data_IF_013602283545
#
_entry.id   IF_013602283545
#
_cell.length_a   1.000
_cell.length_b   1.000
_cell.length_c   1.000
_cell.angle_alpha   90.00
_cell.angle_beta   90.00
_cell.angle_gamma   90.00
#
_symmetry.space_group_name_H-M   'P 1'
#
loop_
_entity.id
_entity.type
_entity.pdbx_description
1 polymer ?
#
# COMPACT_ATOMS: atom_id res chain seq x y z
N UNK A 1 -48.85 74.74 -15.52
CA UNK A 1 -47.81 73.79 -14.68
C UNK A 1 -47.98 72.62 -15.19
N UNK A 2 -47.85 71.35 -15.23
CA UNK A 2 -48.10 70.16 -15.88
C UNK A 2 -47.03 69.42 -15.22
N UNK A 3 -47.20 68.81 -14.40
CA UNK A 3 -46.58 67.40 -13.75
C UNK A 3 -46.63 66.19 -14.43
N UNK A 4 -45.35 65.63 -15.15
CA UNK A 4 -45.55 64.54 -15.48
C UNK A 4 -44.81 63.21 -14.66
N UNK A 5 -45.97 62.28 -14.59
CA UNK A 5 -45.45 61.05 -13.77
C UNK A 5 -45.03 60.40 -15.25
N UNK A 6 -43.69 59.83 -14.27
CA UNK A 6 -42.30 58.37 -14.99
C UNK A 6 -43.39 56.84 -14.21
N UNK A 7 -43.16 56.13 -14.91
CA UNK A 7 -43.84 54.97 -14.04
C UNK A 7 -42.35 54.26 -14.65
N UNK A 8 -41.83 53.76 -13.87
CA UNK A 8 -40.68 52.96 -14.34
C UNK A 8 -41.30 51.29 -13.84
N UNK A 9 -40.96 50.85 -14.84
CA UNK A 9 -41.37 49.09 -14.87
C UNK A 9 -39.86 48.62 -14.65
N UNK A 10 -40.23 47.88 -13.25
CA UNK A 10 -39.43 46.55 -13.11
C UNK A 10 -39.41 45.15 -13.49
N UNK A 11 -39.30 44.95 -14.81
CA UNK A 11 -39.15 43.50 -15.21
C UNK A 11 -38.11 42.72 -14.23
N UNK A 12 -38.64 41.78 -13.82
CA UNK A 12 -38.54 40.96 -12.75
C UNK A 12 -37.69 39.41 -13.84
N UNK A 13 -36.72 39.78 -14.27
CA UNK A 13 -36.11 38.01 -14.65
C UNK A 13 -35.78 36.95 -14.01
N UNK A 14 -36.64 35.92 -13.96
CA UNK A 14 -36.58 34.86 -13.20
C UNK A 14 -35.11 33.98 -13.98
N UNK A 15 -34.67 34.07 -13.53
CA UNK A 15 -33.75 32.73 -14.27
C UNK A 15 -33.70 31.65 -13.44
N UNK A 16 -34.78 30.61 -14.73
CA UNK A 16 -34.71 29.40 -13.87
C UNK A 16 -33.51 28.43 -13.93
N UNK A 17 -32.40 28.61 -13.27
CA UNK A 17 -31.81 27.18 -13.47
C UNK A 17 -32.28 25.91 -13.32
N UNK A 18 -32.11 25.07 -14.59
CA UNK A 18 -32.04 23.78 -14.82
C UNK A 18 -31.30 22.82 -14.07
N UNK A 19 -31.38 22.60 -12.99
CA UNK A 19 -30.39 21.39 -12.29
C UNK A 19 -30.66 20.73 -13.45
N UNK A 20 -29.37 19.89 -13.92
CA UNK A 20 -29.39 19.10 -14.97
C UNK A 20 -28.92 17.99 -13.65
N UNK A 21 -29.96 16.82 -13.62
CA UNK A 21 -30.37 15.69 -12.62
C UNK A 21 -28.82 14.90 -13.60
N UNK A 22 -27.84 14.43 -12.71
CA UNK A 22 -26.78 13.89 -12.92
C UNK A 22 -27.29 12.42 -13.29
N UNK A 23 -26.65 12.08 -14.40
CA UNK A 23 -27.38 10.39 -14.90
C UNK A 23 -26.58 9.70 -13.79
N UNK A 24 -26.92 8.84 -12.85
CA UNK A 24 -26.39 7.82 -12.24
C UNK A 24 -25.33 6.74 -12.64
N UNK A 25 -24.06 6.56 -12.14
CA UNK A 25 -23.45 5.91 -12.95
C UNK A 25 -23.74 4.85 -13.99
N UNK A 26 -23.32 4.52 -14.62
CA UNK A 26 -23.41 3.19 -15.60
C UNK A 26 -23.01 1.80 -14.83
N UNK A 27 -23.61 1.09 -14.85
CA UNK A 27 -23.32 -0.37 -14.56
C UNK A 27 -23.19 -1.16 -15.82
N UNK A 28 -22.35 -1.79 -15.94
CA UNK A 28 -21.28 -2.50 -16.88
C UNK A 28 -21.59 -3.68 -16.28
N UNK A 29 -22.04 -4.90 -16.76
CA UNK A 29 -21.71 -6.41 -16.51
C UNK A 29 -21.12 -7.11 -17.38
N UNK A 30 -19.83 -8.07 -16.96
CA UNK A 30 -18.79 -8.84 -17.75
C UNK A 30 -19.07 -9.95 -17.57
N UNK A 31 -19.27 -10.77 -18.32
CA UNK A 31 -19.42 -12.42 -18.20
C UNK A 31 -17.87 -13.34 -18.60
N UNK A 32 -17.97 -14.44 -17.90
CA UNK A 32 -16.83 -14.83 -18.42
C UNK A 32 -16.69 -15.68 -20.10
N UNK A 33 -15.38 -15.09 -20.59
CA UNK A 33 -15.57 -15.31 -21.93
C UNK A 33 -15.57 -13.66 -22.60
N UNK A 34 -16.27 -12.77 -22.21
CA UNK A 34 -16.17 -11.57 -22.29
C UNK A 34 -14.55 -10.65 -21.93
N UNK A 35 -14.39 -9.65 -23.14
CA UNK A 35 -13.27 -8.72 -22.61
C UNK A 35 -13.70 -7.81 -21.59
N UNK A 36 -12.77 -8.08 -20.55
CA UNK A 36 -12.95 -7.22 -19.31
C UNK A 36 -12.27 -5.72 -19.41
N UNK A 37 -11.38 -5.59 -20.30
CA UNK A 37 -10.31 -4.32 -20.88
C UNK A 37 -11.72 -3.62 -22.01
N UNK A 38 -12.28 -4.22 -22.86
CA UNK A 38 -13.39 -3.72 -23.38
C UNK A 38 -14.42 -2.78 -22.77
N UNK A 39 -14.76 -3.72 -21.51
CA UNK A 39 -15.78 -3.30 -20.86
C UNK A 39 -15.37 -1.46 -19.88
N UNK A 40 -14.29 -1.91 -18.95
CA UNK A 40 -13.59 -0.89 -19.10
C UNK A 40 -12.95 0.31 -19.97
N UNK A 41 -13.07 0.34 -21.15
CA UNK A 41 -12.87 1.19 -22.36
C UNK A 41 -14.08 1.98 -22.88
N UNK A 42 -14.87 0.79 -22.67
CA UNK A 42 -16.30 1.20 -22.71
C UNK A 42 -17.15 1.94 -21.80
N UNK A 43 -16.53 1.81 -20.19
CA UNK A 43 -17.17 2.56 -19.60
C UNK A 43 -17.09 4.38 -19.21
N UNK A 44 -18.11 5.04 -18.83
CA UNK A 44 -17.62 6.07 -18.83
C UNK A 44 -17.05 6.61 -17.01
N UNK A 45 -16.25 7.42 -16.48
CA UNK A 45 -16.09 8.05 -15.12
C UNK A 45 -17.27 7.84 -14.00
N UNK A 46 -16.91 7.06 -13.02
CA UNK A 46 -17.41 6.60 -12.03
C UNK A 46 -18.55 5.55 -12.37
N UNK A 47 -18.28 4.77 -13.54
CA UNK A 47 -19.01 3.42 -13.80
C UNK A 47 -18.86 1.99 -12.70
N UNK A 48 -19.22 1.54 -12.56
CA UNK A 48 -19.54 -0.05 -11.77
C UNK A 48 -19.51 -0.90 -13.10
N UNK A 49 -18.27 -1.66 -13.01
CA UNK A 49 -18.12 -2.66 -13.54
C UNK A 49 -18.12 -3.46 -12.71
N UNK A 50 -19.28 -4.67 -12.95
CA UNK A 50 -19.37 -5.65 -11.99
C UNK A 50 -19.05 -7.13 -13.01
N UNK A 51 -17.86 -7.58 -12.44
CA UNK A 51 -17.37 -8.92 -13.60
C UNK A 51 -17.81 -10.34 -12.72
N UNK A 52 -18.76 -11.11 -13.43
CA UNK A 52 -19.44 -12.26 -12.78
C UNK A 52 -18.18 -13.16 -12.49
N UNK A 53 -18.53 -14.80 -11.63
CA UNK A 53 -17.91 -15.66 -11.56
C UNK A 53 -16.61 -16.31 -12.80
N UNK A 54 -16.16 -16.34 -13.22
CA UNK A 54 -15.09 -16.91 -14.22
C UNK A 54 -13.60 -16.75 -13.88
N UNK A 55 -12.85 -17.23 -14.85
CA UNK A 55 -11.42 -16.74 -15.23
C UNK A 55 -11.04 -16.44 -16.27
N UNK A 56 -10.57 -15.02 -16.25
CA UNK A 56 -10.56 -13.84 -17.22
C UNK A 56 -8.72 -13.58 -17.51
N UNK A 57 -8.34 -13.37 -18.47
CA UNK A 57 -7.07 -13.50 -18.85
C UNK A 57 -6.77 -12.05 -19.12
N UNK A 58 -7.36 -11.32 -19.24
CA UNK A 58 -7.07 -9.98 -19.75
C UNK A 58 -6.59 -9.76 -21.43
N UNK A 59 -6.53 -8.78 -21.87
CA UNK A 59 -6.51 -8.25 -23.23
C UNK A 59 -4.92 -7.45 -23.71
N UNK A 60 -4.41 -6.90 -22.24
CA UNK A 60 -3.08 -6.34 -22.41
C UNK A 60 -1.95 -7.18 -22.96
N UNK A 61 -0.65 -6.65 -23.70
CA UNK A 61 0.21 -7.09 -23.86
C UNK A 61 0.93 -7.28 -22.92
N UNK A 62 1.73 -6.22 -21.64
CA UNK A 62 2.38 -6.49 -20.81
C UNK A 62 1.13 -6.28 -19.50
N UNK A 63 -0.02 -5.52 -19.20
CA UNK A 63 -0.77 -5.38 -18.41
C UNK A 63 -2.14 -6.07 -18.38
N UNK A 64 -2.48 -6.57 -17.63
CA UNK A 64 -3.64 -7.84 -17.82
C UNK A 64 -4.82 -6.42 -17.99
N UNK A 65 -4.83 -5.79 -17.41
CA UNK A 65 -6.20 -4.84 -17.83
C UNK A 65 -5.87 -3.36 -17.31
N UNK A 66 -6.03 -2.22 -17.82
CA UNK A 66 -5.59 -1.11 -17.27
C UNK A 66 -6.57 0.41 -17.04
N UNK A 67 -6.43 0.50 -16.32
CA UNK A 67 -8.01 1.83 -16.09
C UNK A 67 -7.46 3.35 -15.31
N UNK A 68 -7.72 3.99 -16.90
CA UNK A 68 -7.48 5.21 -16.82
C UNK A 68 -8.27 6.42 -16.32
N UNK A 69 -9.38 6.05 -15.64
CA UNK A 69 -10.71 6.55 -15.78
C UNK A 69 -11.08 6.49 -14.52
N UNK A 70 -11.17 7.86 -13.95
CA UNK A 70 -11.65 8.61 -12.48
C UNK A 70 -12.97 7.64 -12.06
N UNK A 71 -13.00 7.73 -10.74
CA UNK A 71 -14.21 7.12 -10.09
C UNK A 71 -14.41 5.86 -10.68
N UNK A 72 -13.84 4.86 -11.36
CA UNK A 72 -14.12 3.61 -11.90
C UNK A 72 -14.03 2.31 -10.46
N UNK A 73 -15.46 1.46 -10.08
CA UNK A 73 -15.86 0.78 -9.37
C UNK A 73 -15.34 -0.90 -10.06
N UNK A 74 -14.75 -1.69 -9.60
CA UNK A 74 -14.41 -2.86 -10.45
C UNK A 74 -14.35 -4.01 -9.24
N UNK A 75 -15.93 -4.48 -9.17
CA UNK A 75 -16.19 -5.34 -8.39
C UNK A 75 -16.59 -6.77 -9.09
N UNK A 76 -15.66 -7.60 -8.38
CA UNK A 76 -15.94 -9.11 -8.55
C UNK A 76 -17.09 -9.96 -7.61
N UNK A 77 -18.29 -10.15 -8.47
CA UNK A 77 -19.00 -10.76 -7.97
C UNK A 77 -18.86 -12.34 -7.49
N UNK A 78 -17.94 -12.24 -6.86
CA UNK A 78 -17.45 -14.00 -6.78
C UNK A 78 -18.51 -14.44 -5.52
N UNK A 79 -18.79 -15.57 -5.72
CA UNK A 79 -19.45 -16.93 -4.96
C UNK A 79 -18.83 -17.66 -4.61
N UNK A 80 -19.51 -18.37 -3.14
CA UNK A 80 -18.99 -19.31 -2.92
C UNK A 80 -18.34 -21.05 -3.29
N UNK A 81 -16.91 -21.01 -3.81
CA UNK A 81 -16.55 -21.46 -4.38
C UNK A 81 -16.48 -21.36 -6.33
N UNK A 82 -17.40 -20.47 -6.62
CA UNK A 82 -16.36 -19.90 -7.87
C UNK A 82 -15.95 -18.51 -7.46
N UNK A 83 -14.75 -17.79 -7.77
CA UNK A 83 -14.53 -16.82 -7.46
C UNK A 83 -14.29 -16.22 -8.96
N UNK A 84 -13.94 -14.78 -8.82
CA UNK A 84 -13.95 -14.20 -10.42
C UNK A 84 -12.24 -13.95 -10.23
N UNK A 85 -11.59 -14.57 -11.67
CA UNK A 85 -9.91 -15.05 -11.27
C UNK A 85 -9.60 -13.92 -12.60
N UNK A 86 -8.57 -12.94 -12.36
CA UNK A 86 -7.64 -12.57 -13.38
C UNK A 86 -6.30 -13.38 -13.09
N UNK A 87 -6.01 -13.91 -14.39
CA UNK A 87 -4.62 -14.86 -13.90
C UNK A 87 -4.01 -14.40 -14.96
N UNK A 88 -2.34 -14.55 -14.85
CA UNK A 88 -1.77 -14.08 -15.99
C UNK A 88 -1.47 -15.09 -17.03
N UNK A 89 -1.57 -14.03 -19.00
CA UNK A 89 -1.73 -15.44 -19.81
C UNK A 89 -0.71 -14.58 -20.64
N UNK A 90 0.23 -15.54 -21.55
CA UNK A 90 1.46 -14.99 -22.67
C UNK A 90 2.64 -14.37 -21.74
N UNK A 91 2.67 -12.98 -22.37
CA UNK A 91 3.68 -11.82 -22.00
C UNK A 91 3.16 -11.12 -20.66
N UNK A 92 1.92 -11.23 -20.26
CA UNK A 92 1.29 -10.35 -19.45
C UNK A 92 2.17 -10.02 -18.12
N UNK A 93 3.03 -9.04 -17.72
CA UNK A 93 3.60 -8.45 -16.27
C UNK A 93 3.08 -8.40 -15.15
N UNK A 94 2.05 -7.26 -15.51
CA UNK A 94 1.07 -7.00 -14.66
C UNK A 94 -0.58 -6.97 -14.35
N UNK A 95 -0.97 -7.25 -13.40
CA UNK A 95 -2.76 -7.52 -13.14
C UNK A 95 -3.21 -6.30 -13.51
N UNK A 96 -3.72 -5.77 -12.30
CA UNK A 96 -4.46 -4.75 -12.41
C UNK A 96 -3.53 -3.27 -12.63
N UNK A 97 -3.49 -2.18 -13.46
CA UNK A 97 -2.97 -1.66 -13.45
C UNK A 97 -4.08 -0.15 -13.67
N UNK A 98 -3.69 0.57 -12.56
CA UNK A 98 -4.66 2.41 -12.32
C UNK A 98 -3.38 3.15 -12.69
N UNK A 99 -3.63 4.61 -12.93
CA UNK A 99 -2.63 5.21 -13.48
C UNK A 99 -3.50 6.33 -14.13
N UNK A 100 -3.12 7.83 -14.33
CA UNK A 100 -3.49 8.58 -15.08
C UNK A 100 -3.06 8.13 -16.64
N UNK A 101 -4.07 8.53 -17.12
CA UNK A 101 -3.74 8.47 -18.96
C UNK A 101 -1.98 8.67 -18.95
N UNK A 102 -1.47 9.97 -19.16
CA UNK A 102 -0.03 9.89 -19.11
C UNK A 102 1.24 9.52 -18.58
N UNK A 103 0.74 8.68 -17.33
CA UNK A 103 1.62 8.00 -16.57
C UNK A 103 2.46 6.75 -17.01
N UNK A 104 3.67 7.15 -17.04
CA UNK A 104 4.56 5.95 -17.38
C UNK A 104 4.65 4.78 -16.77
N UNK A 105 5.69 3.62 -16.99
CA UNK A 105 5.82 2.84 -16.32
C UNK A 105 6.84 2.92 -15.08
N UNK A 106 6.53 2.56 -13.89
CA UNK A 106 7.02 2.79 -12.42
C UNK A 106 8.77 2.36 -12.87
N UNK A 107 9.00 1.74 -13.57
CA UNK A 107 10.68 1.35 -13.72
C UNK A 107 11.41 2.72 -14.42
N UNK A 108 10.56 3.53 -14.50
CA UNK A 108 10.96 4.58 -15.65
C UNK A 108 11.00 5.97 -14.50
N UNK A 109 12.45 6.29 -13.92
CA UNK A 109 12.17 7.35 -12.95
C UNK A 109 12.45 8.41 -13.93
N UNK A 110 12.57 8.75 -14.98
CA UNK A 110 11.89 10.22 -15.71
C UNK A 110 11.06 10.95 -15.47
N UNK A 111 9.59 10.09 -14.72
CA UNK A 111 8.59 10.78 -14.70
C UNK A 111 8.42 12.00 -13.71
N UNK A 112 8.01 13.09 -14.23
CA UNK A 112 7.56 13.93 -13.37
C UNK A 112 6.89 13.47 -12.27
N UNK A 113 6.80 13.95 -11.27
CA UNK A 113 5.97 14.11 -9.74
C UNK A 113 4.49 14.00 -10.42
N UNK A 114 3.56 13.01 -9.46
CA UNK A 114 1.66 13.72 -9.67
C UNK A 114 1.60 14.78 -9.61
N UNK A 115 1.96 15.67 -8.49
CA UNK A 115 1.66 16.66 -8.20
C UNK A 115 2.04 18.40 -9.21
N UNK A 116 3.44 17.53 -10.17
CA UNK A 116 3.42 18.61 -11.45
C UNK A 116 2.79 18.49 -12.81
N UNK A 117 1.88 17.22 -12.20
CA UNK A 117 0.68 17.02 -14.26
C UNK A 117 -0.15 17.63 -13.49
N UNK A 118 -0.72 17.86 -12.26
CA UNK A 118 -1.93 18.12 -11.63
C UNK A 118 -3.14 16.82 -12.50
N UNK A 119 -2.60 15.48 -12.37
CA UNK A 119 -3.45 14.74 -13.05
C UNK A 119 -3.08 13.17 -11.81
N UNK A 120 -4.64 13.58 -10.75
CA UNK A 120 -4.98 12.60 -10.12
C UNK A 120 -5.79 11.93 -10.73
N UNK A 121 -6.03 10.43 -10.69
CA UNK A 121 -7.09 10.15 -11.06
C UNK A 121 -7.79 9.73 -9.36
N UNK A 122 -9.47 9.79 -9.31
CA UNK A 122 -10.07 9.91 -8.07
C UNK A 122 -11.15 8.89 -8.04
N UNK A 123 -10.95 8.25 -6.90
CA UNK A 123 -12.56 7.75 -6.71
C UNK A 123 -12.12 6.45 -6.86
N UNK A 124 -10.81 5.37 -6.90
CA UNK A 124 -10.74 4.30 -7.62
C UNK A 124 -11.14 2.96 -6.69
N UNK A 125 -12.13 2.17 -7.10
CA UNK A 125 -12.18 0.61 -6.06
C UNK A 125 -12.13 -0.30 -7.04
N UNK A 126 -11.32 -1.27 -6.35
CA UNK A 126 -11.28 -2.88 -6.69
C UNK A 126 -12.06 -3.68 -5.66
N UNK A 127 -12.66 -4.58 -5.76
CA UNK A 127 -12.99 -5.73 -4.60
C UNK A 127 -13.71 -7.18 -5.36
N UNK A 128 -13.02 -8.04 -4.15
CA UNK A 128 -13.96 -9.36 -4.79
C UNK A 128 -13.21 -10.40 -5.97
N UNK A 129 -11.55 -9.89 -6.15
CA UNK A 129 -11.27 -10.75 -7.05
C UNK A 129 -10.13 -11.64 -6.72
N UNK A 130 -9.66 -12.71 -7.56
CA UNK A 130 -8.80 -13.00 -7.12
C UNK A 130 -7.53 -12.63 -8.36
N UNK A 131 -6.50 -12.15 -7.69
CA UNK A 131 -5.34 -11.64 -8.84
C UNK A 131 -4.24 -12.36 -8.70
N UNK A 132 -3.51 -13.08 -9.75
CA UNK A 132 -2.60 -14.49 -9.31
C UNK A 132 -1.98 -14.70 -10.98
N UNK A 133 -0.69 -15.10 -10.47
CA UNK A 133 0.69 -15.51 -11.19
C UNK A 133 1.44 -14.68 -12.03
N UNK A 134 1.35 -13.22 -11.90
CA UNK A 134 2.12 -12.05 -12.36
C UNK A 134 3.13 -11.95 -11.97
N UNK A 135 4.52 -12.09 -13.17
CA UNK A 135 5.69 -11.80 -12.86
C UNK A 135 6.25 -10.74 -12.23
N UNK A 136 5.35 -9.34 -12.66
CA UNK A 136 5.70 -8.02 -11.76
C UNK A 136 4.36 -8.16 -10.81
N UNK A 137 3.42 -6.83 -10.74
CA UNK A 137 2.61 -6.79 -9.63
C UNK A 137 1.12 -7.48 -10.00
N UNK A 138 0.74 -7.81 -9.35
CA UNK A 138 -0.97 -7.69 -9.28
C UNK A 138 -1.92 -6.89 -8.96
N UNK A 139 -1.74 -5.91 -8.32
CA UNK A 139 -2.80 -4.87 -8.59
C UNK A 139 -2.24 -3.77 -7.97
N UNK A 140 -1.54 -2.87 -8.99
CA UNK A 140 -0.71 -1.94 -8.93
C UNK A 140 -1.24 -0.25 -9.31
N UNK A 141 -1.74 0.95 -8.15
CA UNK A 141 -1.73 2.27 -8.43
C UNK A 141 -0.94 3.09 -8.38
N UNK A 142 -0.86 4.44 -9.31
CA UNK A 142 0.14 5.76 -9.22
C UNK A 142 -0.85 6.88 -9.26
N UNK A 143 -0.33 7.65 -8.48
CA UNK A 143 -1.14 8.46 -8.66
C UNK A 143 -2.49 8.63 -8.67
N UNK A 144 -3.02 8.06 -7.46
CA UNK A 144 -4.77 7.74 -7.33
C UNK A 144 -5.00 8.46 -5.62
N UNK A 145 -5.83 9.52 -6.20
CA UNK A 145 -6.67 9.65 -5.10
C UNK A 145 -7.93 9.32 -4.34
N UNK A 146 -8.63 8.90 -3.67
CA UNK A 146 -9.52 8.01 -2.68
C UNK A 146 -9.72 6.71 -3.22
N UNK A 147 -8.94 6.18 -3.25
CA UNK A 147 -9.25 4.79 -3.67
C UNK A 147 -9.51 3.63 -2.71
N UNK A 148 -10.00 2.21 -2.86
CA UNK A 148 -10.15 1.60 -2.09
C UNK A 148 -10.03 -0.11 -2.60
N UNK A 149 -9.34 -1.27 -2.37
CA UNK A 149 -8.83 -2.35 -2.52
C UNK A 149 -8.96 -3.02 -1.60
N UNK A 150 -10.39 -3.61 -1.52
CA UNK A 150 -10.96 -4.21 -0.77
C UNK A 150 -11.27 -6.03 -0.77
N UNK A 151 -11.06 -6.40 0.04
CA UNK A 151 -11.77 -8.13 0.05
C UNK A 151 -11.23 -8.72 -1.39
N UNK A 152 -9.98 -8.56 -1.42
CA UNK A 152 -9.26 -9.51 -2.79
C UNK A 152 -8.59 -10.29 -2.62
N UNK A 153 -8.47 -11.32 -3.22
CA UNK A 153 -7.16 -12.21 -2.87
C UNK A 153 -6.31 -11.97 -4.29
N UNK A 154 -5.05 -11.85 -3.67
CA UNK A 154 -3.78 -11.93 -4.55
C UNK A 154 -2.45 -12.72 -4.51
N UNK A 155 -2.18 -13.66 -5.11
CA UNK A 155 -1.17 -14.74 -4.82
C UNK A 155 -0.01 -14.94 -6.06
N UNK A 156 0.88 -15.21 -5.79
CA UNK A 156 1.83 -15.71 -6.73
C UNK A 156 2.50 -14.97 -7.72
N UNK A 157 1.96 -13.37 -7.38
CA UNK A 157 2.40 -12.26 -7.87
C UNK A 157 3.93 -12.52 -8.02
N UNK A 158 5.20 -11.95 -8.39
CA UNK A 158 6.72 -12.28 -8.09
C UNK A 158 7.03 -11.17 -7.19
N UNK A 159 6.49 -9.85 -7.63
CA UNK A 159 7.30 -8.86 -6.90
C UNK A 159 6.52 -8.02 -5.72
N UNK A 160 5.20 -7.42 -5.92
CA UNK A 160 4.47 -6.88 -5.48
C UNK A 160 2.97 -8.00 -5.58
N UNK A 161 2.07 -7.88 -4.42
CA UNK A 161 0.68 -8.14 -4.68
C UNK A 161 -0.53 -7.54 -4.53
N UNK A 162 0.01 -6.36 -3.85
CA UNK A 162 -0.91 -4.66 -3.94
C UNK A 162 -0.04 -4.00 -3.76
N UNK A 163 0.34 -2.90 -4.62
CA UNK A 163 1.01 -1.99 -4.15
C UNK A 163 0.56 -0.18 -4.84
N UNK A 164 0.29 0.28 -4.01
CA UNK A 164 -0.55 1.75 -4.16
C UNK A 164 1.41 2.30 -4.20
N UNK A 165 1.07 3.29 -5.08
CA UNK A 165 2.36 4.26 -4.47
C UNK A 165 2.28 5.64 -5.38
N UNK A 166 2.63 6.80 -4.13
CA UNK A 166 2.60 8.26 -4.67
C UNK A 166 1.00 8.31 -4.63
N UNK A 167 0.28 8.15 -4.26
CA UNK A 167 -1.44 7.94 -4.14
C UNK A 167 -1.69 8.62 -2.56
N UNK A 168 -2.43 8.91 -2.57
CA UNK A 168 -3.29 9.13 -1.23
C UNK A 168 -4.95 8.86 -0.65
N UNK A 169 -4.81 9.24 0.37
CA UNK A 169 -6.68 8.71 0.88
C UNK A 169 -6.75 7.29 0.78
N UNK A 170 -6.47 6.67 0.85
CA UNK A 170 -6.26 4.72 0.32
C UNK A 170 -7.28 3.94 1.60
N UNK A 171 -7.94 3.19 1.47
CA UNK A 171 -8.19 1.98 2.47
C UNK A 171 -7.62 0.52 1.31
N UNK A 172 -6.90 0.38 2.16
CA UNK A 172 -6.38 -1.26 1.55
C UNK A 172 -6.74 -1.82 3.14
N UNK A 173 -8.65 -2.73 3.07
CA UNK A 173 -8.61 -4.16 3.56
C UNK A 173 -9.08 -5.00 3.39
N UNK A 174 -8.78 -6.29 4.02
CA UNK A 174 -9.94 -7.68 4.28
C UNK A 174 -9.16 -8.45 2.78
N UNK A 175 -7.88 -7.85 2.46
CA UNK A 175 -7.17 -8.66 1.28
C UNK A 175 -6.75 -10.25 2.05
N UNK A 176 -6.59 -10.76 1.69
CA UNK A 176 -5.62 -12.08 1.43
C UNK A 176 -4.65 -12.21 0.41
N UNK A 177 -3.14 -11.37 1.00
CA UNK A 177 -1.84 -11.59 -0.22
C UNK A 177 -0.99 -12.45 0.32
N UNK A 178 -0.13 -13.12 -0.68
CA UNK A 178 0.77 -14.05 -0.78
C UNK A 178 1.35 -14.61 -1.37
N UNK A 179 2.73 -15.72 -1.16
CA UNK A 179 3.66 -16.06 -2.11
C UNK A 179 4.21 -15.06 -3.28
N UNK A 180 4.76 -13.60 -2.63
CA UNK A 180 5.75 -12.94 -3.67
C UNK A 180 7.14 -13.42 -3.14
N UNK A 181 8.14 -13.42 -4.13
CA UNK A 181 9.39 -14.10 -3.61
C UNK A 181 10.44 -12.98 -4.15
N UNK A 182 10.34 -11.93 -4.74
CA UNK A 182 11.30 -10.76 -4.58
C UNK A 182 10.70 -10.06 -3.88
N UNK A 183 9.82 -9.12 -3.24
CA UNK A 183 9.44 -8.06 -2.18
C UNK A 183 8.11 -8.16 -1.48
N UNK A 184 7.41 -7.10 -1.01
CA UNK A 184 6.55 -7.44 -0.27
C UNK A 184 5.00 -7.55 -1.11
N UNK A 185 4.54 -8.35 -0.31
CA UNK A 185 3.13 -9.11 -0.67
C UNK A 185 1.83 -7.76 -0.38
N UNK A 186 2.26 -6.77 0.34
CA UNK A 186 0.96 -5.60 0.54
C UNK A 186 2.00 -3.95 0.87
N UNK A 187 2.22 -2.92 -0.10
CA UNK A 187 3.07 -2.40 -0.38
C UNK A 187 2.50 -0.99 -0.16
N UNK A 188 3.00 -0.37 0.79
CA UNK A 188 2.68 1.61 0.72
C UNK A 188 3.38 2.37 0.52
N UNK A 189 3.93 3.00 -0.95
CA UNK A 189 5.34 3.85 -1.09
C UNK A 189 5.00 4.93 -1.60
N UNK A 190 5.48 6.14 -0.57
CA UNK A 190 5.48 7.73 -1.29
C UNK A 190 3.96 8.20 -1.12
N UNK A 191 3.41 7.76 -0.40
CA UNK A 191 2.04 8.03 -0.13
C UNK A 191 1.81 8.38 1.15
N UNK A 192 0.40 9.09 1.37
CA UNK A 192 -0.06 10.26 2.14
C UNK A 192 -1.54 9.42 2.96
N UNK A 193 -1.90 9.67 3.91
CA UNK A 193 -3.18 9.18 4.28
C UNK A 193 -4.15 7.95 4.00
N UNK A 194 -3.15 6.27 4.49
CA UNK A 194 -3.02 5.64 3.95
C UNK A 194 -3.97 4.99 5.32
N UNK A 195 -4.85 3.76 4.87
CA UNK A 195 -5.77 3.52 6.20
C UNK A 195 -5.47 1.66 5.83
N UNK A 196 -4.07 0.50 6.48
CA UNK A 196 -4.39 -0.32 5.80
C UNK A 196 -4.70 -1.58 7.11
N UNK A 197 -5.84 -2.27 6.49
CA UNK A 197 -6.65 -3.01 7.75
C UNK A 197 -7.04 -4.49 7.92
N UNK A 198 -6.76 -5.11 9.07
CA UNK A 198 -8.04 -6.71 8.56
C UNK A 198 -7.02 -7.57 7.18
N UNK A 199 -6.09 -6.86 7.01
CA UNK A 199 -5.49 -7.82 6.12
C UNK A 199 -4.40 -9.28 6.56
N UNK A 200 -4.22 -10.39 5.77
CA UNK A 200 -3.91 -11.05 6.21
C UNK A 200 -2.55 -11.31 4.85
N UNK A 201 -1.27 -11.65 5.03
CA UNK A 201 -0.24 -11.66 4.17
C UNK A 201 0.63 -13.05 5.36
N UNK A 202 0.70 -13.86 3.51
CA UNK A 202 1.30 -15.17 3.89
C UNK A 202 2.43 -15.32 2.65
N UNK A 203 3.37 -16.30 3.00
CA UNK A 203 4.67 -16.50 2.20
C UNK A 203 5.05 -15.85 1.43
N UNK A 204 5.48 -14.28 1.98
CA UNK A 204 6.11 -13.49 0.81
C UNK A 204 7.78 -13.48 1.54
N UNK A 205 8.26 -12.24 0.91
CA UNK A 205 9.71 -11.64 1.74
C UNK A 205 9.11 -10.89 3.02
N UNK A 206 8.22 -9.83 2.27
CA UNK A 206 8.09 -9.60 3.36
C UNK A 206 6.77 -8.96 3.26
N UNK A 207 6.10 -9.31 4.69
CA UNK A 207 4.69 -9.23 4.67
C UNK A 207 3.73 -8.06 4.49
N UNK A 208 4.69 -7.23 5.01
CA UNK A 208 3.56 -5.88 4.68
C UNK A 208 4.69 -4.96 4.66
N UNK A 209 4.73 -3.89 4.09
CA UNK A 209 5.97 -2.30 4.04
C UNK A 209 5.06 -1.14 3.67
N UNK A 210 5.52 -0.17 4.70
CA UNK A 210 5.90 1.52 4.34
C UNK A 210 7.32 2.04 4.11
N UNK A 211 6.99 2.38 2.41
CA UNK A 211 8.27 2.65 2.18
C UNK A 211 8.12 4.52 1.90
N UNK A 212 9.08 5.59 2.46
CA UNK A 212 8.71 6.66 2.34
C UNK A 212 7.33 7.15 2.34
N UNK A 213 6.41 6.93 2.97
CA UNK A 213 5.12 7.27 3.58
C UNK A 213 5.12 7.92 4.61
N UNK A 214 3.40 9.14 4.24
CA UNK A 214 3.22 9.60 5.96
C UNK A 214 2.19 9.28 6.48
N UNK A 215 1.66 9.33 7.31
CA UNK A 215 0.28 9.29 8.37
C UNK A 215 -0.31 8.12 7.34
N UNK A 216 0.68 6.83 7.65
CA UNK A 216 0.04 5.68 7.38
C UNK A 216 -0.95 4.49 8.07
N UNK A 217 -1.86 4.27 8.57
CA UNK A 217 -2.50 3.67 9.78
C UNK A 217 -2.15 2.35 9.28
N UNK A 218 -1.90 1.58 10.15
CA UNK A 218 -1.59 -0.18 9.71
C UNK A 218 -2.29 -0.98 10.80
N UNK A 219 -3.40 -1.72 11.05
CA UNK A 219 -4.02 -2.10 12.37
C UNK A 219 -4.62 -3.22 11.94
N UNK A 220 -4.87 -4.24 12.55
CA UNK A 220 -5.61 -5.29 12.66
C UNK A 220 -5.18 -6.53 11.58
N UNK A 221 -3.94 -6.00 10.71
CA UNK A 221 -3.40 -7.13 10.15
C UNK A 221 -2.76 -8.31 10.63
N UNK A 222 -2.33 -9.57 9.83
CA UNK A 222 -1.57 -10.53 10.30
C UNK A 222 -0.28 -10.81 8.98
N UNK A 223 0.63 -10.77 9.51
CA UNK A 223 1.77 -11.27 8.58
C UNK A 223 2.30 -12.19 9.45
N UNK A 224 2.48 -13.49 8.81
CA UNK A 224 2.48 -14.65 9.08
C UNK A 224 3.19 -16.01 8.07
N UNK A 225 4.15 -16.15 8.54
CA UNK A 225 4.81 -16.87 7.50
C UNK A 225 5.84 -16.62 6.43
N UNK A 226 5.75 -15.01 6.98
CA UNK A 226 6.73 -14.60 5.62
C UNK A 226 8.27 -14.57 6.18
N UNK A 227 9.27 -14.47 5.48
CA UNK A 227 10.85 -14.18 5.60
C UNK A 227 10.33 -12.55 6.78
N UNK A 228 10.11 -11.88 6.53
CA UNK A 228 10.01 -10.59 7.67
C UNK A 228 8.71 -10.19 7.33
N UNK A 229 8.23 -9.75 9.15
CA UNK A 229 6.78 -9.86 9.07
C UNK A 229 6.24 -8.36 8.02
N UNK A 230 7.21 -7.14 8.43
CA UNK A 230 6.85 -5.94 8.36
C UNK A 230 8.31 -5.33 7.96
N UNK A 231 8.06 -3.94 7.30
CA UNK A 231 9.13 -3.29 7.10
C UNK A 231 8.50 -1.95 6.98
N UNK A 232 9.35 -1.05 7.56
CA UNK A 232 8.81 0.36 7.70
C UNK A 232 10.60 0.60 7.60
N UNK A 233 10.38 1.65 5.94
CA UNK A 233 11.79 2.29 5.49
C UNK A 233 11.66 3.52 5.09
N UNK A 234 12.64 3.68 4.69
CA UNK A 234 13.47 5.00 3.75
C UNK A 234 14.52 4.61 2.70
N UNK A 235 14.28 4.84 1.78
CA UNK A 235 14.80 5.06 0.79
C UNK A 235 14.90 6.43 -0.17
N UNK A 236 16.67 6.49 -0.66
CA UNK A 236 16.77 7.29 -1.17
C UNK A 236 16.66 7.17 -2.82
N UNK A 237 16.81 8.53 -3.47
CA UNK A 237 16.25 9.06 -4.69
C UNK A 237 14.78 9.10 -5.26
N UNK A 238 13.69 9.02 -3.55
CA UNK A 238 12.58 8.96 -3.86
C UNK A 238 12.42 10.34 -3.74
N UNK A 239 11.10 10.59 -4.54
CA UNK A 239 10.27 11.88 -4.93
C UNK A 239 10.02 12.09 -3.40
N UNK A 240 9.28 11.64 -2.12
CA UNK A 240 9.08 11.69 -1.25
C UNK A 240 10.52 11.12 -0.01
N UNK A 241 10.77 12.22 0.24
CA UNK A 241 12.07 11.88 1.18
C UNK A 241 12.40 11.73 2.46
N UNK A 242 11.56 11.49 3.20
CA UNK A 242 11.28 11.81 4.51
C UNK A 242 10.15 10.26 4.59
N UNK A 243 9.58 9.98 6.30
CA UNK A 243 8.64 9.14 6.17
C UNK A 243 8.53 8.93 7.81
N UNK A 244 7.54 9.54 8.34
CA UNK A 244 6.47 10.17 10.02
C UNK A 244 5.31 9.79 10.06
N UNK A 245 5.00 10.06 11.25
CA UNK A 245 3.42 10.05 11.33
C UNK A 245 2.70 8.84 11.59
N UNK A 246 3.25 7.83 10.90
CA UNK A 246 3.00 6.49 10.47
C UNK A 246 2.78 5.80 11.92
N UNK A 247 1.34 4.73 11.82
CA UNK A 247 0.94 4.11 13.29
C UNK A 247 0.74 2.69 13.22
N UNK A 248 1.24 1.51 13.52
CA UNK A 248 1.14 0.44 13.62
C UNK A 248 0.35 0.02 14.52
N UNK A 249 -0.55 -0.93 14.76
CA UNK A 249 -1.18 -0.83 15.89
C UNK A 249 -1.99 -2.28 15.92
N UNK A 250 -2.43 -2.92 17.41
CA UNK A 250 -3.03 -4.13 17.23
C UNK A 250 -3.31 -5.40 15.92
N UNK A 251 -1.85 -5.05 15.08
CA UNK A 251 -1.37 -6.55 14.45
C UNK A 251 -0.19 -7.40 15.12
N UNK A 252 -0.37 -8.77 14.43
CA UNK A 252 0.30 -9.74 14.85
C UNK A 252 1.31 -10.21 13.62
N UNK A 253 2.38 -10.57 14.08
CA UNK A 253 3.21 -10.74 13.32
C UNK A 253 4.22 -12.15 13.99
N UNK A 254 3.69 -13.32 13.26
CA UNK A 254 3.50 -14.48 13.57
C UNK A 254 4.72 -15.56 12.58
N UNK A 255 5.75 -16.10 13.48
CA UNK A 255 6.33 -17.48 12.60
C UNK A 255 7.13 -16.57 11.13
N UNK A 256 7.78 -15.24 11.20
CA UNK A 256 8.48 -14.85 9.86
C UNK A 256 9.53 -15.60 9.99
N UNK A 257 9.81 -16.62 9.42
CA UNK A 257 11.00 -17.44 9.70
C UNK A 257 11.22 -18.08 8.02
N UNK A 258 10.67 -18.01 7.13
CA UNK A 258 10.75 -18.42 5.76
C UNK A 258 12.59 -17.93 5.12
N UNK A 259 13.15 -18.79 4.77
CA UNK A 259 14.17 -18.65 3.85
C UNK A 259 13.78 -17.39 3.07
N UNK A 260 15.10 -16.51 2.91
CA UNK A 260 14.78 -15.46 2.07
C UNK A 260 15.01 -15.89 0.42
N UNK A 261 13.92 -15.75 -0.44
CA UNK A 261 14.07 -16.14 -1.76
C UNK A 261 14.19 -15.09 -2.85
N UNK A 262 14.29 -14.01 -2.18
CA UNK A 262 14.19 -12.30 -3.39
C UNK A 262 16.16 -13.08 -4.14
N UNK A 263 15.75 -12.51 -5.34
CA UNK A 263 16.72 -12.14 -6.51
C UNK A 263 17.98 -11.80 -5.59
N UNK A 264 19.59 -12.15 -5.96
CA UNK A 264 20.51 -11.05 -5.61
C UNK A 264 20.65 -9.89 -6.10
N UNK A 265 19.87 -9.58 -6.92
CA UNK A 265 20.07 -8.22 -7.72
C UNK A 265 18.50 -7.27 -7.20
N UNK A 266 17.92 -7.81 -6.07
CA UNK A 266 16.77 -7.53 -5.79
C UNK A 266 17.42 -6.18 -4.24
N UNK A 267 17.23 -5.59 -3.53
CA UNK A 267 17.12 -4.49 -2.81
C UNK A 267 16.93 -6.02 -1.01
N UNK A 268 16.00 -6.15 -1.29
CA UNK A 268 14.88 -7.29 -0.48
C UNK A 268 15.92 -8.52 -0.53
N UNK A 269 16.92 -8.53 -0.80
CA UNK A 269 17.55 -9.63 -1.20
C UNK A 269 18.67 -9.96 0.93
N UNK A 270 18.83 -8.79 1.26
CA UNK A 270 19.17 -8.41 2.46
C UNK A 270 18.07 -8.56 3.52
N UNK A 271 17.05 -8.62 3.14
CA UNK A 271 16.24 -9.09 4.41
C UNK A 271 16.66 -10.41 5.41
N UNK A 272 17.09 -10.28 6.36
CA UNK A 272 17.05 -11.24 7.24
C UNK A 272 15.91 -11.97 7.73
N UNK A 273 15.48 -13.31 7.82
CA UNK A 273 14.41 -14.00 8.32
C UNK A 273 14.88 -13.86 9.71
N UNK A 274 13.37 -13.98 9.95
CA UNK A 274 13.12 -14.21 11.88
C UNK A 274 12.96 -12.84 12.33
N UNK A 275 12.44 -11.52 12.08
CA UNK A 275 12.08 -10.61 12.25
C UNK A 275 10.18 -9.97 12.40
N UNK A 276 9.79 -10.27 13.19
CA UNK A 276 8.44 -9.60 12.76
C UNK A 276 8.54 -8.15 12.35
N UNK A 277 8.80 -7.28 12.89
CA UNK A 277 9.08 -5.31 12.41
C UNK A 277 10.42 -5.59 12.34
N UNK A 278 10.50 -4.64 11.18
CA UNK A 278 11.85 -3.95 10.79
C UNK A 278 11.67 -1.94 10.89
N UNK A 279 12.21 -1.35 11.72
CA UNK A 279 12.17 0.10 11.69
C UNK A 279 13.57 0.38 10.97
N UNK A 280 13.50 0.47 9.90
CA UNK A 280 14.94 1.10 9.37
C UNK A 280 14.66 2.53 8.19
N UNK A 281 15.43 3.65 9.20
CA UNK A 281 15.10 5.13 8.89
C UNK A 281 13.91 5.83 9.01
N UNK A 282 13.06 4.85 10.03
CA UNK A 282 11.71 5.53 9.93
C UNK A 282 11.78 6.79 11.23
N UNK A 283 10.97 7.72 10.82
CA UNK A 283 11.01 8.59 11.96
C UNK A 283 9.33 8.74 12.51
N UNK A 284 9.31 9.12 13.98
CA UNK A 284 7.65 9.44 14.20
C UNK A 284 7.38 8.69 14.43
N UNK A 285 7.44 7.02 14.11
CA UNK A 285 6.44 6.08 13.97
C UNK A 285 5.82 5.51 15.31
N UNK A 286 4.13 5.21 15.80
CA UNK A 286 3.85 4.62 16.98
C UNK A 286 3.74 2.95 16.69
N UNK A 287 4.43 2.93 17.45
CA UNK A 287 4.54 0.79 17.72
C UNK A 287 3.76 0.66 18.46
N UNK A 288 2.50 0.38 18.32
CA UNK A 288 1.72 0.04 19.90
C UNK A 288 0.58 -1.49 19.90
N UNK A 289 0.40 -1.87 20.72
CA UNK A 289 -0.76 -3.36 20.98
C UNK A 289 -0.50 -4.21 20.04
N UNK A 290 0.45 -4.48 19.62
CA UNK A 290 1.06 -5.65 18.34
C UNK A 290 1.70 -7.18 19.04
N UNK A 291 1.57 -7.87 18.46
CA UNK A 291 1.86 -9.24 19.08
C UNK A 291 3.00 -9.40 17.84
N UNK A 292 3.86 -9.99 19.17
CA UNK A 292 5.28 -10.77 18.01
C UNK A 292 5.51 -12.05 18.54
N UNK A 293 5.16 -12.95 18.18
CA UNK A 293 4.98 -14.42 18.33
C UNK A 293 6.29 -15.43 17.30
N UNK A 294 6.47 -16.22 18.12
CA UNK A 294 7.88 -16.91 17.52
C UNK A 294 8.23 -16.90 16.20
N UNK A 295 9.22 -15.24 16.50
CA UNK A 295 9.70 -15.13 15.23
C UNK A 295 11.30 -15.31 15.84
N UNK A 296 11.93 -16.20 14.83
CA UNK A 296 13.19 -16.70 15.10
C UNK A 296 14.33 -15.93 15.37
N UNK A 297 14.56 -14.59 15.42
CA UNK A 297 15.87 -13.60 15.49
C UNK A 297 15.57 -12.57 16.47
N UNK A 298 14.07 -11.94 15.86
CA UNK A 298 13.42 -11.12 16.56
C UNK A 298 12.40 -10.72 16.82
N UNK A 299 11.50 -9.97 17.38
CA UNK A 299 10.17 -9.24 17.54
C UNK A 299 10.05 -8.11 16.70
N UNK A 300 10.82 -7.43 16.84
CA UNK A 300 11.18 -6.18 16.36
C UNK A 300 12.66 -5.87 16.17
N UNK A 301 13.06 -4.99 15.15
CA UNK A 301 14.38 -4.97 15.30
C UNK A 301 14.19 -3.42 14.86
N UNK A 302 14.84 -1.81 15.33
CA UNK A 302 15.05 -0.69 15.29
C UNK A 302 16.66 -0.35 14.80
N UNK A 303 16.77 -0.10 13.14
CA UNK A 303 18.10 0.25 12.29
C UNK A 303 18.05 0.99 11.55
N UNK A 304 19.07 2.13 11.25
CA UNK A 304 19.82 2.35 10.64
C UNK A 304 20.19 1.92 9.07
N UNK A 305 19.76 2.16 7.67
CA UNK A 305 19.93 1.36 6.57
C UNK A 305 21.44 1.35 6.31
N UNK A 306 22.46 2.56 7.00
CA UNK A 306 23.75 2.44 6.92
C UNK A 306 24.32 1.42 7.55
N UNK A 307 23.67 0.97 8.43
CA UNK A 307 24.36 -0.27 8.90
C UNK A 307 24.14 -1.36 7.99
N UNK A 308 23.35 -1.87 7.61
CA UNK A 308 23.06 -3.10 6.96
C UNK A 308 23.35 -2.34 5.90
N UNK A 309 23.51 -1.53 5.02
CA UNK A 309 24.63 -1.37 4.00
C UNK A 309 24.66 0.10 3.90
N UNK A 310 26.56 0.34 4.10
CA UNK A 310 27.22 1.59 4.30
C UNK A 310 27.06 2.21 2.66
N UNK A 311 27.22 1.37 1.69
CA UNK A 311 27.09 2.08 0.11
C UNK A 311 25.55 2.36 -0.10
N UNK A 312 24.25 2.63 0.75
CA UNK A 312 22.99 2.58 0.79
C UNK A 312 23.15 4.60 1.04
N UNK A 313 24.15 4.79 2.24
CA UNK A 313 24.13 6.24 2.71
C UNK A 313 25.58 6.61 2.50
N UNK A 314 26.78 6.61 1.45
CA UNK A 314 27.45 6.81 0.70
C UNK A 314 26.92 8.64 0.02
N UNK A 315 27.42 9.44 0.37
CA UNK A 315 26.91 10.96 0.10
C UNK A 315 27.37 10.87 -1.32
N UNK A 316 26.18 12.15 -1.68
CA UNK A 316 25.28 12.68 -1.25
C UNK A 316 24.06 12.13 -1.20
N UNK A 317 23.57 12.06 0.20
CA UNK A 317 22.21 11.56 0.58
C UNK A 317 21.40 12.57 0.66
N UNK A 318 19.96 12.31 0.27
CA UNK A 318 18.73 13.39 0.55
C UNK A 318 17.60 13.03 1.44
N UNK A 319 18.18 11.65 2.61
CA UNK A 319 17.09 11.60 3.78
C UNK A 319 17.92 11.48 5.03
N UNK A 320 17.06 11.44 5.53
CA UNK A 320 17.55 10.94 7.27
C UNK A 320 17.60 9.35 7.21
N UNK A 321 18.51 8.82 7.52
CA UNK A 321 18.93 7.44 7.80
C UNK A 321 18.38 6.56 8.79
N UNK A 322 18.68 7.44 9.79
CA UNK A 322 18.38 7.55 11.54
C UNK A 322 16.69 6.97 11.46
N UNK A 323 16.34 6.05 12.64
CA UNK A 323 15.02 5.54 13.18
C UNK A 323 15.10 6.53 14.26
N UNK A 324 14.39 7.92 13.95
CA UNK A 324 14.49 9.20 15.23
C UNK A 324 12.64 8.96 15.28
N UNK A 325 12.64 9.33 17.18
CA UNK A 325 11.03 9.89 17.98
C UNK A 325 10.56 9.09 18.07
N UNK A 326 10.74 7.59 17.14
CA UNK A 326 9.72 6.28 17.24
C UNK A 326 9.15 6.01 18.73
N UNK A 327 7.98 5.29 18.86
CA UNK A 327 6.92 4.86 20.37
C UNK A 327 7.37 3.48 20.36
N UNK A 328 7.41 2.71 20.87
CA UNK A 328 7.07 1.20 20.98
C UNK A 328 6.45 1.05 22.68
N UNK A 329 5.40 1.18 22.46
CA UNK A 329 4.04 1.00 23.85
C UNK A 329 3.49 0.02 23.57
N UNK A 330 3.28 -1.01 24.61
CA UNK A 330 2.11 -1.81 25.25
C UNK A 330 2.30 -3.18 24.11
N UNK A 331 3.01 -3.34 23.91
CA UNK A 331 3.38 -4.42 22.63
C UNK A 331 3.72 -5.78 23.26
N UNK A 332 3.21 -6.98 23.03
CA UNK A 332 3.22 -8.11 23.11
C UNK A 332 4.19 -9.39 22.66
N UNK A 333 5.56 -9.72 23.72
CA UNK A 333 6.49 -10.31 22.44
C UNK A 333 6.09 -11.67 23.18
N UNK A 334 6.43 -12.40 22.22
CA UNK A 334 5.96 -14.03 22.96
C UNK A 334 7.10 -15.35 22.12
N UNK A 335 7.65 -16.42 22.76
CA UNK A 335 8.50 -16.82 22.19
C UNK A 335 9.24 -16.49 21.17
N UNK A 336 9.80 -15.11 20.82
CA UNK A 336 11.00 -14.78 19.90
C UNK A 336 12.57 -15.06 20.62
N UNK A 337 13.10 -15.00 19.53
CA UNK A 337 14.56 -15.36 19.88
C UNK A 337 14.82 -13.95 20.91
N UNK A 338 15.03 -12.88 20.14
CA UNK A 338 14.87 -12.24 21.25
C UNK A 338 13.71 -11.01 21.22
N UNK A 339 13.47 -10.02 22.27
CA UNK A 339 12.17 -9.03 21.89
C UNK A 339 12.16 -8.07 21.10
N UNK A 340 13.34 -7.85 21.05
CA UNK A 340 13.84 -6.19 20.25
C UNK A 340 15.47 -5.89 20.04
N UNK A 341 15.54 -5.63 18.59
CA UNK A 341 17.07 -5.59 18.20
C UNK A 341 16.90 -3.88 18.14
N UNK A 342 17.98 -3.49 19.39
CA UNK A 342 18.21 -1.82 19.32
C UNK A 342 19.61 -1.89 19.20
N UNK A 343 20.16 -1.41 18.31
CA UNK A 343 21.45 -0.93 18.37
C UNK A 343 21.87 0.58 18.52
N UNK A 344 23.23 0.34 19.15
CA UNK A 344 23.95 1.78 19.28
C UNK A 344 23.87 2.31 17.69
N UNK A 345 23.52 3.83 18.11
CA UNK A 345 23.39 4.52 16.62
C UNK A 345 21.97 4.45 16.09
N UNK A 346 21.07 3.56 16.65
CA UNK A 346 19.81 3.95 15.82
C UNK A 346 18.93 5.06 16.33
N UNK A 347 19.16 5.97 15.73
CA UNK A 347 18.70 7.12 15.91
C UNK A 347 18.52 7.54 17.34
N UNK A 348 17.94 9.00 17.32
CA UNK A 348 17.63 9.60 18.72
C UNK A 348 16.15 9.62 19.02
N UNK A 349 15.62 10.18 20.15
CA UNK A 349 14.21 10.04 21.01
C UNK A 349 13.60 8.95 21.15
N UNK A 350 13.70 7.85 20.65
CA UNK A 350 13.41 6.46 20.52
C UNK A 350 12.87 6.14 21.97
N UNK A 351 11.55 5.81 22.34
CA UNK A 351 11.60 5.34 23.81
C UNK A 351 10.38 4.12 23.69
N UNK A 352 10.34 3.29 24.87
CA UNK A 352 9.55 2.49 24.72
C UNK A 352 8.51 2.38 26.57
N UNK A 353 7.64 1.52 26.45
CA UNK A 353 6.83 1.65 27.51
C UNK A 353 5.77 0.68 27.55
N UNK A 354 5.43 -0.25 28.88
CA UNK A 354 4.45 -1.05 28.78
C UNK A 354 4.30 -2.16 28.05
N UNK A 355 5.52 -2.20 27.11
CA UNK A 355 5.54 -3.57 26.69
C UNK A 355 5.85 -4.93 27.43
N UNK A 356 5.44 -6.07 26.81
CA UNK A 356 5.29 -7.38 27.98
C UNK A 356 5.44 -8.65 27.43
N UNK A 357 6.91 -9.26 27.36
CA UNK A 357 7.31 -8.70 28.88
C UNK A 357 8.40 -7.20 29.01
N UNK A 358 8.70 -6.94 29.82
CA UNK A 358 9.29 -5.54 29.95
C UNK A 358 10.78 -6.35 29.74
N UNK A 359 11.02 -5.53 27.93
CA UNK A 359 12.02 -5.50 27.06
C UNK A 359 13.16 -5.52 27.50
N UNK A 360 14.07 -5.97 26.94
CA UNK A 360 15.80 -5.48 27.13
C UNK A 360 16.21 -5.24 25.53
N UNK A 361 16.80 -4.61 25.28
CA UNK A 361 17.80 -4.86 23.66
C UNK A 361 18.46 -6.30 23.94
N UNK A 362 18.65 -6.64 22.63
CA UNK A 362 19.51 -7.77 22.57
C UNK A 362 20.70 -7.31 22.73
N UNK A 363 21.40 -6.15 22.89
CA UNK A 363 22.82 -6.12 23.21
C UNK A 363 22.94 -6.39 25.27
N UNK A 364 21.95 -6.26 26.06
CA UNK A 364 21.72 -6.48 27.31
C UNK A 364 21.60 -5.31 28.15
N UNK A 365 21.39 -3.74 27.41
CA UNK A 365 21.39 -2.60 27.93
C UNK A 365 19.51 -2.14 28.17
N UNK A 366 19.43 -1.55 28.99
CA UNK A 366 18.19 -1.22 29.16
C UNK A 366 17.78 -0.13 28.08
N UNK A 367 16.20 0.19 27.60
CA UNK A 367 15.50 0.52 26.36
C UNK A 367 15.52 1.72 27.22
N UNK A 368 15.50 2.49 26.27
CA UNK A 368 14.66 4.18 26.29
C UNK A 368 13.44 4.18 27.33
N UNK A 369 13.17 4.66 28.01
CA UNK A 369 11.92 4.76 28.93
C UNK A 369 10.91 5.62 28.18
N UNK A 370 9.73 6.14 28.01
CA UNK A 370 9.17 6.97 27.12
C UNK A 370 8.59 7.35 28.60
N UNK A 371 8.66 8.73 28.52
CA UNK A 371 8.99 9.91 29.62
C UNK A 371 7.09 10.84 29.70
#
# INVERSE_FOLDING_TARGET
MSRVLLTTSLALLLATTTASASKAPAKIVVHEGDSLQAAIDAASPGATIVVEPGVYQGDGATRAITITKEGIRLVGAARRNQPVVLQQTGTQVHGIWVSPADSTDPDNPELPPCGMRNEQLHGFSVSGFTVQGFPGFGIYLTCVDDFTIRGNTASGNLTYSIFPVRSSHGNLSRNQVSGTKNDACLYVGQDESINVHDNVATDCIIGFEIENSHDVRMFGNRAINNTAGMLVDIVGNREVTSISGNVVAHNTFENNNRPNTASPDEDTSQIVPGIGLILEGADDTLIQRNRFIANGLAGMALVSPCVVDPAFCAPPIDFDPNPDQNRVVKNTFEINAADVFYLPGAGQGNCFAGNDPATLSVIGEPLPVCK
#
